data_IF_137634970469
#
_entry.id   IF_137634970469
#
_cell.length_a   1.000
_cell.length_b   1.000
_cell.length_c   1.000
_cell.angle_alpha   90.00
_cell.angle_beta   90.00
_cell.angle_gamma   90.00
#
_symmetry.space_group_name_H-M   'P 1'
#
loop_
_entity.id
_entity.type
_entity.pdbx_description
1 polymer ?
#
# COMPACT_ATOMS: atom_id res chain seq x y z
N UNK A 1 9.23 8.78 21.62
CA UNK A 1 7.82 8.73 21.73
C UNK A 1 6.94 9.07 20.59
N UNK A 2 7.19 10.61 20.29
CA UNK A 2 6.08 11.35 19.81
C UNK A 2 5.90 10.79 18.17
N UNK A 3 6.85 10.19 17.77
CA UNK A 3 6.66 9.32 16.17
C UNK A 3 5.52 8.78 16.28
N UNK A 4 5.28 7.59 17.03
CA UNK A 4 4.50 7.13 17.06
C UNK A 4 3.06 6.93 17.37
N UNK A 5 2.61 8.38 17.94
CA UNK A 5 1.51 9.05 18.73
C UNK A 5 1.54 9.98 17.12
N UNK A 6 2.21 10.31 16.10
CA UNK A 6 1.79 11.11 14.40
C UNK A 6 1.72 9.93 14.29
N UNK A 7 2.17 8.69 13.97
CA UNK A 7 1.94 7.73 12.85
C UNK A 7 0.13 7.15 13.18
N UNK A 8 0.46 7.11 14.78
CA UNK A 8 -0.87 6.25 14.56
C UNK A 8 -2.07 7.06 14.61
N UNK A 9 -3.02 6.74 14.25
CA UNK A 9 -4.09 7.37 12.90
C UNK A 9 -5.13 8.18 14.57
N UNK A 10 -5.34 9.74 14.63
CA UNK A 10 -5.70 9.69 15.42
C UNK A 10 -7.04 9.36 15.67
N UNK A 11 -7.83 8.42 14.93
CA UNK A 11 -9.20 8.06 14.88
C UNK A 11 -8.72 6.66 14.82
N UNK A 12 -9.34 5.63 16.12
CA UNK A 12 -8.73 4.12 15.17
C UNK A 12 -10.30 3.52 15.52
N UNK A 13 -11.55 4.39 15.43
CA UNK A 13 -12.90 4.02 15.80
C UNK A 13 -12.93 2.91 14.74
N UNK A 14 -13.34 3.80 13.70
CA UNK A 14 -13.46 2.18 12.28
C UNK A 14 -12.77 1.07 12.31
N UNK A 15 -11.62 1.23 13.18
CA UNK A 15 -10.50 -0.10 13.07
C UNK A 15 -11.48 -1.02 14.33
N UNK A 16 -11.77 -0.23 15.66
CA UNK A 16 -12.16 -0.85 16.69
C UNK A 16 -13.92 -1.47 16.39
N UNK A 17 -14.99 -0.74 15.62
CA UNK A 17 -16.08 -0.90 15.32
C UNK A 17 -16.14 -2.18 14.73
N UNK A 18 -15.20 -2.33 13.25
CA UNK A 18 -15.01 -3.14 12.46
C UNK A 18 -14.91 -4.56 13.21
N UNK A 19 -13.79 -4.99 14.21
CA UNK A 19 -13.26 -5.81 15.05
C UNK A 19 -14.56 -6.55 16.01
N UNK A 20 -15.20 -4.78 17.01
CA UNK A 20 -16.27 -5.70 17.28
C UNK A 20 -17.48 -6.29 16.78
N UNK A 21 -17.53 -5.91 15.16
CA UNK A 21 -18.75 -6.21 14.38
C UNK A 21 -18.33 -7.38 14.35
N UNK A 22 -17.16 -7.82 14.12
CA UNK A 22 -16.48 -9.58 13.78
C UNK A 22 -16.66 -10.28 14.22
N UNK A 23 -16.36 -9.95 16.03
CA UNK A 23 -16.50 -10.82 17.10
C UNK A 23 -18.01 -11.07 17.61
N UNK A 24 -18.80 -10.10 17.72
CA UNK A 24 -20.33 -10.28 17.61
C UNK A 24 -21.23 -11.03 16.74
N UNK A 25 -21.00 -10.88 15.66
CA UNK A 25 -22.01 -11.01 14.07
C UNK A 25 -21.71 -12.98 14.49
N UNK A 26 -23.27 -13.01 14.44
CA UNK A 26 -23.51 -14.59 13.86
C UNK A 26 -23.12 -15.34 12.99
N UNK A 27 -22.82 -14.53 12.10
CA UNK A 27 -21.94 -15.04 10.71
C UNK A 27 -20.94 -14.32 10.12
N UNK A 28 -19.94 -14.20 10.39
CA UNK A 28 -18.43 -13.17 10.49
C UNK A 28 -18.12 -14.04 8.66
N UNK A 29 -17.92 -12.20 8.58
CA UNK A 29 -17.35 -12.06 6.98
C UNK A 29 -16.18 -12.76 6.54
N UNK A 30 -15.57 -13.13 6.11
CA UNK A 30 -14.44 -13.60 5.61
C UNK A 30 -13.27 -12.29 5.63
N UNK A 31 -14.00 -11.30 4.84
CA UNK A 31 -13.22 -10.30 5.17
C UNK A 31 -13.77 -8.84 5.54
N UNK A 32 -13.90 -8.43 6.99
CA UNK A 32 -13.72 -7.20 7.02
C UNK A 32 -12.86 -6.37 6.53
N UNK A 33 -13.32 -5.48 5.62
CA UNK A 33 -13.58 -4.39 4.94
C UNK A 33 -13.05 -3.00 6.03
N UNK A 34 -12.27 -2.55 6.44
CA UNK A 34 -12.00 -1.19 7.43
C UNK A 34 -11.10 0.05 6.86
N UNK A 35 -12.49 1.33 7.00
CA UNK A 35 -11.54 2.28 6.38
C UNK A 35 -12.26 2.63 5.11
N UNK A 36 -11.92 4.45 4.97
CA UNK A 36 -12.66 4.78 3.86
C UNK A 36 -11.42 4.79 2.77
N UNK A 37 -10.16 4.68 3.31
CA UNK A 37 -9.16 4.21 1.91
C UNK A 37 -9.21 2.54 1.33
N UNK A 38 -9.91 1.95 2.44
CA UNK A 38 -10.43 0.26 1.70
C UNK A 38 -11.16 0.49 0.72
N UNK A 39 -12.32 1.13 0.88
CA UNK A 39 -13.48 1.53 -0.16
C UNK A 39 -13.43 1.70 -1.51
N UNK A 40 -12.55 3.21 -0.78
CA UNK A 40 -12.16 4.05 -2.10
C UNK A 40 -11.26 3.74 -3.27
N UNK A 41 -9.78 3.41 -2.59
CA UNK A 41 -8.69 3.33 -3.06
C UNK A 41 -8.52 1.55 -3.67
N UNK A 42 -7.89 0.93 -2.19
CA UNK A 42 -7.78 -0.40 -2.59
C UNK A 42 -8.64 -1.37 -3.10
N UNK A 43 -9.99 -1.47 -3.18
CA UNK A 43 -11.48 -1.94 -3.10
C UNK A 43 -11.11 -2.38 -4.74
N UNK A 44 -10.95 -0.93 -5.62
CA UNK A 44 -11.55 -0.53 -6.96
C UNK A 44 -9.66 -1.22 -7.51
N UNK A 45 -8.60 -0.73 -7.10
CA UNK A 45 -7.32 -1.23 -7.21
C UNK A 45 -7.22 -3.04 -7.47
N UNK A 46 -7.65 -3.55 -6.19
CA UNK A 46 -7.85 -4.86 -6.25
C UNK A 46 -8.77 -5.76 -7.31
N UNK A 47 -9.41 -5.03 -8.11
CA UNK A 47 -10.42 -5.37 -9.34
C UNK A 47 -9.30 -5.08 -11.00
N UNK A 48 -8.06 -4.34 -10.65
CA UNK A 48 -7.46 -4.10 -11.70
C UNK A 48 -6.78 -5.63 -12.14
N UNK A 49 -6.50 -6.11 -13.59
CA UNK A 49 -5.54 -6.75 -13.88
C UNK A 49 -4.16 -6.64 -13.33
N UNK A 50 -2.98 -7.11 -13.16
CA UNK A 50 -1.78 -7.23 -12.98
C UNK A 50 -1.18 -5.95 -13.27
N UNK A 51 -1.01 -6.14 -14.72
CA UNK A 51 -0.56 -5.77 -15.54
C UNK A 51 -0.66 -3.55 -15.30
N UNK A 52 -1.82 -3.19 -15.07
CA UNK A 52 -2.22 -2.21 -14.96
C UNK A 52 -2.30 -1.51 -13.52
N UNK A 53 -2.52 -2.40 -12.96
CA UNK A 53 -1.50 -2.56 -11.05
C UNK A 53 -0.48 -1.96 -11.10
N UNK A 54 0.43 -2.48 -11.59
CA UNK A 54 2.02 -1.82 -11.95
C UNK A 54 2.30 -0.89 -12.12
N UNK A 55 1.29 -0.32 -13.76
CA UNK A 55 1.39 0.74 -13.98
C UNK A 55 1.01 2.04 -12.96
N UNK A 56 -0.13 1.82 -12.48
CA UNK A 56 -0.60 2.60 -11.51
C UNK A 56 0.06 3.20 -10.50
N UNK A 57 0.88 1.97 -9.97
CA UNK A 57 1.46 2.28 -8.94
C UNK A 57 2.69 3.14 -9.24
N UNK A 58 3.71 2.45 -10.30
CA UNK A 58 4.48 3.49 -10.67
C UNK A 58 4.17 4.70 -11.31
N UNK A 59 2.63 5.00 -11.78
CA UNK A 59 2.43 6.46 -11.73
C UNK A 59 2.53 7.76 -10.53
N UNK A 60 1.50 6.70 -9.49
CA UNK A 60 2.02 6.99 -8.54
C UNK A 60 2.64 7.48 -7.09
N UNK A 61 3.72 6.39 -7.26
CA UNK A 61 5.12 6.77 -7.26
C UNK A 61 6.07 7.91 -8.28
N UNK A 62 5.91 8.26 -9.10
CA UNK A 62 5.99 9.62 -9.40
C UNK A 62 5.91 10.60 -9.02
N UNK A 63 4.39 10.70 -8.82
CA UNK A 63 3.34 11.65 -8.67
C UNK A 63 4.04 11.89 -7.08
N UNK A 64 4.21 11.43 -6.08
CA UNK A 64 4.76 11.11 -4.52
C UNK A 64 6.16 11.87 -4.63
N UNK A 65 7.09 11.75 -5.49
CA UNK A 65 8.30 11.62 -5.56
C UNK A 65 9.31 10.95 -4.87
N UNK A 66 8.83 9.89 -4.31
CA UNK A 66 9.17 8.25 -3.38
C UNK A 66 10.26 8.03 -3.80
N UNK A 67 11.02 7.86 -3.62
CA UNK A 67 12.70 7.29 -3.43
C UNK A 67 12.64 6.13 -4.17
N UNK A 68 13.34 5.48 -5.37
CA UNK A 68 13.16 4.45 -5.95
C UNK A 68 13.49 3.44 -5.15
N UNK A 69 13.10 2.20 -5.13
CA UNK A 69 13.70 0.91 -3.99
C UNK A 69 14.68 0.86 -4.49
N UNK A 70 15.59 0.39 -3.36
CA UNK A 70 16.66 0.77 -3.21
C UNK A 70 17.61 -1.02 -4.17
N UNK A 71 16.60 -1.76 -4.40
CA UNK A 71 16.77 -2.93 -5.23
C UNK A 71 16.97 -2.85 -6.79
N UNK A 72 16.18 -1.75 -7.22
CA UNK A 72 15.49 -1.12 -8.35
C UNK A 72 17.40 -0.30 -8.90
N UNK A 73 17.61 0.66 -7.70
CA UNK A 73 19.02 1.27 -8.09
C UNK A 73 20.14 0.73 -8.15
N UNK A 74 19.91 -0.74 -7.37
CA UNK A 74 21.34 -1.89 -7.83
C UNK A 74 21.28 -2.39 -9.09
N UNK A 75 20.25 -2.38 -10.31
CA UNK A 75 20.43 -3.35 -11.11
C UNK A 75 20.57 -1.98 -12.26
N UNK A 76 20.47 -1.20 -12.07
CA UNK A 76 20.77 0.08 -12.95
C UNK A 76 22.17 0.76 -12.88
N UNK A 77 22.33 0.28 -11.80
CA UNK A 77 24.29 0.85 -11.31
C UNK A 77 24.90 -0.68 -12.36
N UNK A 78 24.77 -1.82 -12.02
CA UNK A 78 25.35 -2.98 -12.35
C UNK A 78 25.14 -3.02 -14.07
N UNK A 79 23.95 -2.48 -14.57
CA UNK A 79 24.03 -2.47 -16.30
C UNK A 79 24.91 -1.56 -16.94
N UNK A 80 24.68 -0.37 -16.11
CA UNK A 80 25.63 1.00 -16.31
C UNK A 80 27.39 0.51 -15.77
N UNK A 81 27.73 -0.02 -15.22
CA UNK A 81 29.26 -0.87 -14.67
C UNK A 81 29.19 -1.66 -16.03
N UNK A 82 28.44 -2.51 -16.21
CA UNK A 82 28.81 -3.46 -17.31
C UNK A 82 29.17 -2.94 -18.72
N UNK A 83 28.32 -2.14 -19.24
CA UNK A 83 28.11 -0.86 -20.30
C UNK A 83 29.76 -0.09 -20.48
N UNK A 84 30.42 -0.29 -19.32
CA UNK A 84 31.58 0.65 -19.15
C UNK A 84 32.93 0.10 -19.48
N UNK A 85 32.52 -1.00 -19.26
CA UNK A 85 34.03 -2.41 -19.28
C UNK A 85 33.82 -2.94 -20.31
N UNK A 86 32.68 -2.55 -21.47
CA UNK A 86 33.01 -3.20 -22.86
C UNK A 86 33.42 -2.13 -23.57
#
# INVERSE_FOLDING_TARGET
VDLKKKIVALDTTWVIDSYYEAIVAKRPKLLYRVGWDMLLKFYPYSLLPLRVQVHVMKLLLRLSGAPLPAIVTKDARQENLKGKNS
#
